data_IF_301883737390
#
_entry.id   IF_301883737390
#
_cell.length_a   1.000
_cell.length_b   1.000
_cell.length_c   1.000
_cell.angle_alpha   90.00
_cell.angle_beta   90.00
_cell.angle_gamma   90.00
#
_symmetry.space_group_name_H-M   'P 1'
#
loop_
_entity.id
_entity.type
_entity.pdbx_description
1 polymer ?
#
# COMPACT_ATOMS: atom_id res chain seq x y z
N UNK A 1 -18.89 -20.42 35.68
CA UNK A 1 -19.23 -19.65 34.27
C UNK A 1 -19.58 -20.87 33.25
N UNK A 2 -21.03 -21.03 32.75
CA UNK A 2 -22.56 -22.08 32.41
C UNK A 2 -21.97 -22.26 30.62
N UNK A 3 -21.47 -23.75 30.54
CA UNK A 3 -21.21 -23.96 29.30
C UNK A 3 -22.16 -24.45 28.50
N UNK A 4 -23.87 -23.60 27.99
CA UNK A 4 -24.56 -23.50 27.67
C UNK A 4 -25.27 -22.79 26.25
N UNK A 5 -23.96 -21.89 26.26
CA UNK A 5 -24.27 -20.96 25.01
C UNK A 5 -22.82 -21.02 23.57
N UNK A 6 -23.13 -22.12 23.14
CA UNK A 6 -22.75 -22.46 21.94
C UNK A 6 -23.84 -21.70 20.65
N UNK A 7 -23.17 -20.32 20.89
CA UNK A 7 -23.96 -19.39 19.97
C UNK A 7 -23.87 -19.69 18.31
N UNK A 8 -24.93 -20.17 17.69
CA UNK A 8 -24.16 -20.31 16.35
C UNK A 8 -23.43 -19.51 15.83
N UNK A 9 -22.72 -19.11 14.84
CA UNK A 9 -22.46 -18.26 14.20
C UNK A 9 -23.78 -18.06 13.08
N UNK A 10 -23.86 -16.62 12.17
CA UNK A 10 -24.94 -16.79 11.25
C UNK A 10 -23.98 -17.31 10.14
N UNK A 11 -25.47 -17.72 8.81
CA UNK A 11 -24.86 -18.20 8.23
C UNK A 11 -24.76 -16.92 6.94
N UNK A 12 -23.28 -16.87 6.43
CA UNK A 12 -22.93 -16.15 5.79
C UNK A 12 -23.23 -16.03 3.94
N UNK A 13 -24.01 -15.31 3.11
CA UNK A 13 -24.05 -16.20 1.85
C UNK A 13 -23.60 -14.69 1.48
N UNK A 14 -22.69 -14.96 0.25
CA UNK A 14 -21.70 -14.32 -0.59
C UNK A 14 -22.22 -14.33 -2.56
N UNK A 15 -22.05 -12.76 -2.40
CA UNK A 15 -22.49 -13.13 -4.04
C UNK A 15 -21.59 -11.88 -5.11
N UNK A 16 -21.30 -11.94 -5.56
CA UNK A 16 -20.22 -11.32 -6.35
C UNK A 16 -18.56 -12.66 -6.81
N UNK A 17 -18.11 -11.40 -7.81
CA UNK A 17 -17.59 -10.11 -7.15
C UNK A 17 -18.26 -9.64 -8.43
N UNK A 18 -18.57 -8.58 -8.27
CA UNK A 18 -18.59 -7.16 -9.06
C UNK A 18 -17.70 -6.11 -9.68
N UNK A 19 -17.24 -5.76 -10.46
CA UNK A 19 -16.10 -5.42 -10.88
C UNK A 19 -16.12 -3.76 -10.49
N UNK A 20 -14.99 -3.28 -10.16
CA UNK A 20 -14.78 -1.86 -10.18
C UNK A 20 -13.79 -1.36 -10.85
N UNK A 21 -14.41 -0.09 -11.86
CA UNK A 21 -13.18 0.88 -12.92
C UNK A 21 -12.10 0.90 -12.45
N UNK A 22 -11.62 0.66 -10.94
CA UNK A 22 -10.14 0.71 -10.34
C UNK A 22 -9.10 -0.46 -10.53
N UNK A 23 -9.81 -2.19 -11.30
CA UNK A 23 -9.50 -3.32 -11.61
C UNK A 23 -8.61 -3.25 -12.37
N UNK A 24 -8.14 -2.44 -13.03
CA UNK A 24 -7.25 -1.77 -14.16
C UNK A 24 -5.94 -1.52 -14.02
N UNK A 25 -5.85 -1.05 -12.49
CA UNK A 25 -4.57 -0.39 -12.00
C UNK A 25 -3.07 -1.12 -12.63
N UNK A 26 -3.14 -2.35 -12.63
CA UNK A 26 -2.40 -3.25 -13.58
C UNK A 26 -1.64 -2.59 -14.87
N UNK A 27 -2.64 -2.29 -15.37
CA UNK A 27 -2.04 -1.51 -16.62
C UNK A 27 -1.20 -0.02 -16.80
N UNK A 28 -1.39 0.43 -15.79
CA UNK A 28 -0.40 1.84 -15.29
C UNK A 28 0.96 1.45 -14.96
N UNK A 29 1.56 1.84 -14.81
CA UNK A 29 3.34 2.11 -14.54
C UNK A 29 3.26 2.99 -13.24
N UNK A 30 2.51 3.90 -13.08
CA UNK A 30 2.25 4.46 -11.44
C UNK A 30 0.77 4.60 -11.19
N UNK A 31 0.79 4.67 -10.09
CA UNK A 31 -0.66 4.52 -9.96
C UNK A 31 -0.80 6.33 -8.68
N UNK A 32 -2.07 6.95 -9.16
CA UNK A 32 -1.92 7.79 -7.82
C UNK A 32 -3.49 7.74 -7.45
N UNK A 33 -3.63 6.67 -6.35
CA UNK A 33 -4.70 5.83 -5.15
C UNK A 33 -5.35 7.40 -4.72
N UNK A 34 -6.61 7.59 -4.62
CA UNK A 34 -6.78 8.39 -3.69
C UNK A 34 -8.24 8.20 -2.91
N UNK A 35 -8.51 7.93 -1.75
CA UNK A 35 -9.32 7.38 -0.73
C UNK A 35 -9.92 8.56 0.00
N UNK A 36 -11.66 8.68 0.33
CA UNK A 36 -11.83 9.62 0.72
C UNK A 36 -12.87 8.88 1.70
N UNK A 37 -12.42 9.27 3.35
CA UNK A 37 -13.29 8.21 3.88
C UNK A 37 -13.25 7.18 4.25
N UNK A 38 -14.07 6.45 4.25
CA UNK A 38 -14.69 5.08 4.00
C UNK A 38 -13.84 4.44 2.76
N UNK A 39 -13.90 5.65 1.83
CA UNK A 39 -13.58 5.37 0.01
C UNK A 39 -12.11 4.98 -0.03
N UNK A 40 -11.67 4.90 1.23
CA UNK A 40 -10.02 4.27 1.37
C UNK A 40 -10.18 2.55 0.92
N UNK A 41 -11.08 1.71 1.39
CA UNK A 41 -11.01 0.70 1.35
C UNK A 41 -10.87 -0.01 0.34
N UNK A 42 -11.15 0.06 -1.10
CA UNK A 42 -10.42 -0.30 -2.22
C UNK A 42 -9.72 -0.35 -2.72
N UNK A 43 -8.96 0.91 -2.03
CA UNK A 43 -7.79 1.33 -2.33
C UNK A 43 -6.59 0.90 -1.83
N UNK A 44 -6.81 0.29 -0.33
CA UNK A 44 -5.88 -0.87 1.23
C UNK A 44 -6.10 -1.97 0.46
N UNK A 45 -7.12 -2.58 -0.31
CA UNK A 45 -7.10 -4.00 -0.79
C UNK A 45 -5.93 -3.51 -2.67
N UNK A 46 -6.03 -2.71 -2.62
CA UNK A 46 -5.06 -2.74 -4.15
C UNK A 46 -3.29 -3.05 -3.53
N UNK A 47 -3.66 -1.78 -2.23
CA UNK A 47 -2.19 -1.65 -1.56
C UNK A 47 -1.60 -3.03 -1.55
N UNK A 48 -2.41 -4.25 -0.40
CA UNK A 48 -1.65 -4.90 -0.27
C UNK A 48 -1.57 -5.87 -1.57
N UNK A 49 -2.31 -6.22 -2.53
CA UNK A 49 -2.15 -6.76 -3.83
C UNK A 49 -0.53 -6.49 -4.46
N UNK A 50 -0.41 -5.20 -4.33
CA UNK A 50 0.99 -4.37 -5.06
C UNK A 50 2.37 -4.93 -4.42
N UNK A 51 1.74 -5.29 -2.47
CA UNK A 51 3.21 -5.22 -1.85
C UNK A 51 3.14 -6.82 -1.70
N UNK A 52 2.52 -7.96 -1.63
CA UNK A 52 2.75 -8.94 -2.29
C UNK A 52 3.39 -9.29 -3.02
N UNK A 53 2.61 -8.72 -4.55
CA UNK A 53 3.65 -9.27 -5.86
C UNK A 53 4.98 -8.48 -5.75
N UNK A 54 5.50 -7.02 -4.73
CA UNK A 54 6.56 -6.69 -4.69
C UNK A 54 7.84 -8.02 -3.89
N UNK A 55 7.29 -7.75 -2.64
CA UNK A 55 8.02 -9.29 -1.72
C UNK A 55 8.15 -10.80 -2.93
N UNK A 56 6.82 -10.90 -3.42
CA UNK A 56 6.84 -12.07 -3.96
C UNK A 56 8.40 -12.10 -5.32
N UNK A 57 8.27 -11.02 -5.64
CA UNK A 57 9.37 -11.02 -6.75
C UNK A 57 10.91 -10.51 -6.21
N UNK A 58 10.49 -10.13 -5.40
CA UNK A 58 12.27 -10.24 -4.47
C UNK A 58 12.64 -11.59 -3.72
N UNK A 59 11.69 -12.37 -3.18
CA UNK A 59 11.97 -13.54 -2.95
C UNK A 59 12.26 -14.50 -4.16
N UNK A 60 11.62 -14.50 -5.44
CA UNK A 60 12.29 -15.24 -6.72
C UNK A 60 13.92 -14.74 -7.26
N UNK A 61 14.02 -13.30 -7.06
CA UNK A 61 15.20 -12.62 -7.27
C UNK A 61 16.67 -13.29 -6.54
N UNK A 62 16.31 -13.35 -5.41
CA UNK A 62 17.00 -13.78 -4.16
C UNK A 62 17.77 -15.78 -4.36
N UNK A 63 16.13 -16.41 -4.59
CA UNK A 63 16.69 -18.07 -5.22
C UNK A 63 17.46 -17.68 -6.41
N UNK A 64 17.51 -17.09 -7.43
CA UNK A 64 18.51 -17.11 -8.62
C UNK A 64 20.06 -16.87 -8.15
N UNK A 65 19.89 -16.22 -7.39
CA UNK A 65 21.40 -15.39 -6.98
C UNK A 65 22.34 -16.54 -6.36
N UNK A 66 21.81 -17.62 -5.47
CA UNK A 66 22.14 -18.86 -4.29
C UNK A 66 22.62 -19.85 -5.62
N UNK A 67 22.04 -20.28 -6.63
CA UNK A 67 22.04 -21.09 -7.40
C UNK A 67 23.37 -20.87 -8.43
N UNK A 68 23.73 -19.50 -8.61
CA UNK A 68 24.81 -18.80 -9.71
C UNK A 68 26.36 -19.24 -8.78
N UNK A 69 26.10 -19.46 -7.07
CA UNK A 69 27.72 -20.28 -6.71
C UNK A 69 28.07 -21.29 -6.40
N UNK A 70 26.84 -22.14 -7.07
CA UNK A 70 27.36 -23.43 -6.97
C UNK A 70 26.73 -24.55 -7.96
N UNK A 71 27.51 -24.48 -9.21
CA UNK A 71 27.61 -25.55 -10.38
C UNK A 71 28.63 -25.25 -11.93
N UNK A 72 29.57 -25.00 -11.39
CA UNK A 72 30.32 -25.36 -12.69
C UNK A 72 30.72 -27.17 -12.15
N UNK A 73 30.24 -27.76 -12.85
CA UNK A 73 29.88 -29.23 -13.15
C UNK A 73 28.74 -29.94 -13.31
N UNK A 74 28.24 -29.96 -14.53
CA UNK A 74 27.82 -31.15 -15.26
C UNK A 74 27.14 -31.47 -16.31
N UNK A 75 27.50 -31.88 -17.34
CA UNK A 75 26.85 -32.35 -18.49
C UNK A 75 25.82 -33.42 -18.52
N UNK A 76 24.80 -33.23 -19.12
CA UNK A 76 23.93 -33.88 -18.96
C UNK A 76 22.78 -33.78 -19.95
N UNK A 77 22.08 -34.81 -20.97
CA UNK A 77 20.95 -34.79 -21.33
C UNK A 77 19.69 -35.50 -21.14
N UNK A 78 18.39 -34.66 -21.83
CA UNK A 78 17.61 -35.23 -22.20
C UNK A 78 16.41 -35.40 -20.89
N UNK A 79 14.72 -34.56 -20.32
CA UNK A 79 13.99 -35.54 -21.14
C UNK A 79 12.25 -35.20 -20.59
N UNK A 80 11.87 -34.96 -21.14
CA UNK A 80 10.19 -35.05 -20.78
C UNK A 80 9.21 -34.23 -19.78
N UNK A 81 7.90 -33.55 -20.18
CA UNK A 81 7.21 -33.25 -19.53
C UNK A 81 7.08 -32.56 -17.98
N UNK A 82 6.50 -31.32 -18.38
CA UNK A 82 5.15 -31.04 -17.43
C UNK A 82 4.32 -29.81 -18.51
N UNK A 83 3.18 -29.74 -19.20
CA UNK A 83 2.23 -28.70 -19.01
C UNK A 83 1.77 -28.20 -18.04
N UNK A 84 2.23 -27.38 -17.30
CA UNK A 84 1.14 -26.64 -16.40
C UNK A 84 1.69 -25.45 -16.18
N UNK A 85 1.66 -24.56 -17.01
CA UNK A 85 1.92 -23.54 -16.85
C UNK A 85 0.74 -22.93 -16.12
N UNK A 86 0.85 -22.19 -14.65
CA UNK A 86 -0.16 -21.10 -14.13
C UNK A 86 -0.21 -20.25 -15.47
N UNK A 87 -1.62 -20.49 -15.69
CA UNK A 87 -2.18 -18.76 -16.50
C UNK A 87 -1.34 -17.74 -16.25
N UNK A 88 -0.68 -17.06 -16.98
CA UNK A 88 0.57 -16.37 -17.44
C UNK A 88 -0.08 -15.38 -16.69
N UNK A 89 0.14 -14.82 -15.33
CA UNK A 89 0.81 -13.74 -14.29
C UNK A 89 0.72 -12.81 -14.78
N UNK A 90 0.31 -12.10 -15.91
CA UNK A 90 0.91 -11.08 -16.63
C UNK A 90 2.48 -9.80 -15.63
N UNK A 91 3.19 -9.80 -15.74
CA UNK A 91 4.17 -9.26 -14.80
C UNK A 91 4.00 -8.20 -14.39
N UNK A 92 3.55 -7.28 -13.48
CA UNK A 92 2.73 -6.79 -12.69
C UNK A 92 3.81 -5.30 -13.03
N UNK A 93 3.32 -4.09 -14.34
CA UNK A 93 3.96 -3.09 -14.80
C UNK A 93 4.19 -1.80 -13.55
N UNK A 94 3.30 -2.15 -12.89
CA UNK A 94 3.22 -0.73 -11.82
C UNK A 94 4.22 -0.57 -10.83
N UNK A 95 5.62 0.27 -11.36
CA UNK A 95 6.78 0.26 -10.37
C UNK A 95 6.79 1.57 -9.37
N UNK A 96 5.39 2.35 -9.14
CA UNK A 96 5.38 2.95 -7.74
C UNK A 96 3.70 3.40 -7.72
N UNK A 97 3.18 3.56 -6.32
CA UNK A 97 2.16 4.09 -5.92
C UNK A 97 2.29 4.92 -4.96
N UNK A 98 1.37 5.78 -4.76
CA UNK A 98 1.03 7.06 -4.21
C UNK A 98 -0.13 7.24 -3.74
N UNK A 99 -0.45 6.51 -2.62
CA UNK A 99 -1.92 6.64 -1.36
C UNK A 99 -1.75 7.89 -0.70
N UNK A 100 -3.03 8.69 -1.26
CA UNK A 100 -3.64 9.34 -0.24
C UNK A 100 -4.84 9.19 -0.18
N UNK A 101 -4.83 9.23 1.73
CA UNK A 101 -6.23 8.74 2.21
C UNK A 101 -6.64 10.22 2.98
N UNK A 102 -7.51 11.07 2.40
CA UNK A 102 -8.20 11.87 3.03
C UNK A 102 -9.74 11.85 3.56
N UNK A 103 -9.41 12.16 5.04
CA UNK A 103 -10.18 11.88 6.14
C UNK A 103 -10.34 13.35 7.30
N UNK A 104 -11.82 13.30 7.58
CA UNK A 104 -12.20 14.48 8.26
C UNK A 104 -12.06 13.45 10.24
N UNK A 105 -11.96 12.55 10.42
CA UNK A 105 -12.84 12.11 11.34
C UNK A 105 -11.13 11.92 11.89
N UNK A 106 -10.10 11.83 12.59
CA UNK A 106 -8.88 11.11 13.55
C UNK A 106 -9.55 10.07 13.78
N UNK A 107 -10.39 9.18 13.99
CA UNK A 107 -10.80 7.75 14.68
C UNK A 107 -11.07 7.01 13.21
N UNK A 108 -11.18 7.23 11.85
CA UNK A 108 -11.19 6.84 10.55
C UNK A 108 -9.59 6.09 10.83
N UNK A 109 -8.46 6.73 11.14
CA UNK A 109 -7.19 5.99 10.79
C UNK A 109 -7.04 4.47 11.29
N UNK A 110 -8.10 4.38 12.45
CA UNK A 110 -8.14 3.43 13.12
C UNK A 110 -8.34 1.71 12.44
N UNK A 111 -9.18 2.37 11.26
CA UNK A 111 -9.87 1.40 10.36
C UNK A 111 -8.81 0.43 9.18
N UNK A 112 -7.61 1.44 9.02
CA UNK A 112 -6.64 0.94 7.75
C UNK A 112 -5.33 0.94 9.01
N UNK A 113 -5.13 0.85 10.40
CA UNK A 113 -4.06 1.22 10.81
C UNK A 113 -2.99 0.35 10.75
N UNK A 114 -3.64 -1.41 10.98
CA UNK A 114 -2.78 -2.49 10.79
C UNK A 114 -1.96 -2.64 9.32
N UNK A 115 -3.24 -2.38 8.39
CA UNK A 115 -2.27 -2.29 6.70
C UNK A 115 -1.79 -1.30 6.75
N UNK A 116 -1.82 0.02 7.17
CA UNK A 116 -0.72 0.93 6.50
C UNK A 116 0.08 0.32 7.39
N UNK A 117 0.84 0.11 8.60
CA UNK A 117 1.71 -0.59 9.37
C UNK A 117 2.57 -1.29 8.63
N UNK A 118 1.53 -2.54 7.85
CA UNK A 118 2.36 -3.80 7.60
C UNK A 118 2.82 -2.95 6.02
N UNK A 119 2.33 -2.47 5.48
CA UNK A 119 2.93 -1.84 4.22
C UNK A 119 4.16 -1.14 4.06
N UNK A 120 4.19 -0.31 5.34
CA UNK A 120 5.57 0.64 5.65
C UNK A 120 6.52 -0.30 6.11
N UNK A 121 6.27 -1.20 7.02
CA UNK A 121 7.37 -2.34 7.36
C UNK A 121 7.91 -2.86 5.94
N UNK A 122 7.07 -3.56 5.07
CA UNK A 122 7.20 -4.86 3.85
C UNK A 122 7.79 -4.11 3.02
N UNK A 123 7.65 -2.66 2.21
CA UNK A 123 7.79 -2.25 1.76
C UNK A 123 9.15 -1.57 1.35
N UNK A 124 10.19 -2.19 1.65
CA UNK A 124 11.83 -1.71 1.82
C UNK A 124 12.30 -1.10 0.22
N UNK A 125 11.52 -1.26 -0.83
CA UNK A 125 12.13 -0.43 -1.83
C UNK A 125 11.28 1.01 -1.70
N UNK A 126 10.80 1.57 -0.64
CA UNK A 126 9.95 2.86 -1.22
C UNK A 126 9.01 2.50 -2.30
N UNK A 127 8.33 1.62 -2.48
CA UNK A 127 7.55 1.42 -3.89
C UNK A 127 6.56 2.07 -3.64
N UNK A 128 5.66 2.48 -2.34
CA UNK A 128 4.42 2.60 -2.11
C UNK A 128 4.46 3.95 -1.09
N UNK A 129 4.38 5.23 -1.82
CA UNK A 129 4.24 6.35 -1.03
C UNK A 129 2.75 6.62 -0.32
N UNK A 130 2.62 6.62 1.01
CA UNK A 130 1.49 6.81 1.59
C UNK A 130 1.33 8.10 2.58
N UNK A 131 0.50 8.92 2.01
CA UNK A 131 0.12 9.96 3.15
C UNK A 131 -1.53 10.57 3.34
N UNK A 132 -1.68 10.34 4.67
CA UNK A 132 -2.32 10.51 6.01
C UNK A 132 -2.70 12.04 5.51
N UNK A 133 -4.58 12.40 5.45
CA UNK A 133 -4.57 14.09 5.32
C UNK A 133 -6.04 13.82 6.33
N UNK A 134 -5.73 14.94 7.39
CA UNK A 134 -6.87 15.09 8.87
C UNK A 134 -7.10 16.58 8.10
N UNK A 135 -8.58 16.66 7.39
CA UNK A 135 -9.22 17.72 7.00
C UNK A 135 -9.66 18.64 7.69
N UNK A 136 -9.63 17.87 9.43
CA UNK A 136 -10.18 18.74 10.79
C UNK A 136 -9.49 19.93 11.32
N UNK A 137 -8.42 19.94 10.62
CA UNK A 137 -7.28 20.84 11.38
C UNK A 137 -7.04 21.92 10.29
N UNK A 138 -7.10 22.70 11.13
CA UNK A 138 -6.93 24.41 10.09
C UNK A 138 -6.24 24.67 9.15
N UNK A 139 -6.06 25.42 8.07
CA UNK A 139 -5.44 25.07 7.19
C UNK A 139 -3.50 25.93 7.26
N UNK A 140 -2.95 25.79 6.27
CA UNK A 140 -1.49 26.12 6.40
C UNK A 140 -1.76 27.49 7.00
N UNK A 141 -0.79 28.09 8.68
CA UNK A 141 -1.05 29.23 8.89
C UNK A 141 -1.68 29.50 10.46
N UNK A 142 -2.35 28.73 10.43
CA UNK A 142 -3.01 28.03 12.11
C UNK A 142 -1.96 27.85 12.92
N UNK A 143 -1.48 28.51 13.73
CA UNK A 143 -0.47 28.47 15.15
C UNK A 143 -0.66 27.21 15.60
N UNK A 144 -1.84 26.17 15.60
CA UNK A 144 -2.19 25.11 16.10
C UNK A 144 -1.79 24.19 15.60
N UNK A 145 -2.00 24.38 14.15
CA UNK A 145 -1.31 23.41 13.06
C UNK A 145 -0.10 23.56 12.82
N UNK A 146 0.45 24.60 13.04
CA UNK A 146 2.16 24.19 13.26
C UNK A 146 2.59 23.97 14.14
N UNK A 147 1.96 23.73 15.05
CA UNK A 147 2.65 23.33 16.82
C UNK A 147 2.16 21.75 16.46
N UNK A 148 1.38 21.29 15.96
CA UNK A 148 1.09 20.17 16.21
C UNK A 148 1.78 19.62 15.16
N UNK A 149 2.01 20.22 14.01
CA UNK A 149 2.89 19.72 12.92
C UNK A 149 4.36 19.14 13.49
N UNK A 150 4.71 20.36 14.33
CA UNK A 150 5.73 20.23 15.14
C UNK A 150 5.97 19.41 15.63
N UNK A 151 5.60 19.20 17.00
CA UNK A 151 4.99 18.21 17.89
C UNK A 151 5.26 16.38 17.06
N UNK A 152 4.15 16.70 15.96
CA UNK A 152 4.21 15.08 15.42
C UNK A 152 5.53 14.92 14.46
N UNK A 153 5.91 15.99 13.56
CA UNK A 153 7.87 15.63 12.74
C UNK A 153 8.71 15.15 14.40
N UNK A 154 8.66 15.68 15.40
CA UNK A 154 9.70 15.79 16.54
C UNK A 154 9.56 14.11 16.75
N UNK A 155 8.29 13.98 17.12
CA UNK A 155 7.98 12.78 17.53
C UNK A 155 7.95 11.26 16.38
N UNK A 156 8.16 11.78 15.18
CA UNK A 156 8.11 10.98 13.77
C UNK A 156 9.74 10.72 13.78
N UNK A 157 10.46 11.97 14.23
CA UNK A 157 12.02 11.55 14.04
C UNK A 157 12.22 10.86 14.86
N UNK A 158 11.73 10.74 16.29
CA UNK A 158 12.37 9.98 17.63
C UNK A 158 11.91 8.67 17.90
N UNK A 159 10.75 8.11 17.19
CA UNK A 159 9.89 7.05 17.58
C UNK A 159 9.47 6.49 15.84
N UNK A 160 9.74 6.99 14.73
CA UNK A 160 8.98 6.72 13.50
C UNK A 160 7.62 6.14 13.20
N UNK A 161 7.07 7.31 14.30
CA UNK A 161 5.35 6.72 14.48
C UNK A 161 4.44 8.22 14.16
N UNK A 162 3.39 8.48 13.32
CA UNK A 162 2.46 9.67 13.51
C UNK A 162 1.75 9.67 15.06
N UNK A 163 1.97 10.93 15.91
CA UNK A 163 1.14 10.55 16.56
C UNK A 163 -0.41 10.56 16.11
N UNK A 164 -0.62 10.89 15.42
CA UNK A 164 -2.45 11.30 15.11
C UNK A 164 -3.17 9.99 14.74
N UNK A 165 -2.45 9.11 13.85
CA UNK A 165 -2.53 8.08 13.35
C UNK A 165 -1.84 6.85 14.02
N UNK A 166 -1.23 6.72 14.64
CA UNK A 166 -0.25 5.61 15.43
C UNK A 166 0.64 4.97 14.44
N UNK A 167 1.26 5.30 13.18
CA UNK A 167 1.38 4.42 12.36
C UNK A 167 2.69 5.13 11.55
N UNK A 168 3.19 4.33 10.78
CA UNK A 168 4.70 4.76 10.56
C UNK A 168 4.24 5.69 9.36
N UNK A 169 2.89 5.84 8.78
CA UNK A 169 2.37 6.61 7.87
C UNK A 169 2.44 8.34 8.12
N UNK A 170 2.86 9.18 8.07
CA UNK A 170 3.08 10.54 8.27
C UNK A 170 1.68 11.24 7.88
N UNK A 171 0.39 11.60 9.03
CA UNK A 171 -0.11 12.50 8.81
C UNK A 171 -0.01 13.68 8.40
N UNK A 172 -0.84 14.54 7.37
CA UNK A 172 -0.83 16.12 6.90
C UNK A 172 -2.06 16.69 7.44
N UNK A 173 -2.05 17.81 8.06
CA UNK A 173 -3.17 18.63 8.25
C UNK A 173 -3.81 19.45 7.25
N UNK A 174 -5.08 19.66 7.06
CA UNK A 174 -5.44 20.41 5.91
C UNK A 174 -5.88 19.42 5.28
N UNK A 175 -5.99 20.48 3.18
CA UNK A 175 -6.07 19.44 2.11
C UNK A 175 -4.81 18.83 1.81
N UNK A 176 -4.70 18.39 0.81
CA UNK A 176 -3.78 17.77 0.00
C UNK A 176 -3.75 19.53 -1.13
N UNK A 177 -2.53 19.59 -1.43
CA UNK A 177 -2.43 20.56 -2.63
C UNK A 177 -2.36 19.71 -4.15
N UNK A 178 -3.71 19.33 -4.72
CA UNK A 178 -3.46 18.79 -5.89
C UNK A 178 -2.65 19.16 -6.61
N UNK A 179 -2.56 20.35 -7.15
CA UNK A 179 -1.46 21.50 -8.24
C UNK A 179 -0.14 20.70 -7.87
N UNK A 180 0.40 21.19 -6.58
CA UNK A 180 1.53 20.31 -5.91
C UNK A 180 1.85 19.38 -6.18
N UNK A 181 0.96 18.35 -5.96
CA UNK A 181 1.19 17.12 -6.13
C UNK A 181 1.15 16.54 -7.31
N UNK A 182 0.02 16.81 -8.01
CA UNK A 182 0.11 16.32 -9.63
C UNK A 182 1.07 17.19 -10.53
N UNK A 183 1.70 18.21 -10.01
CA UNK A 183 3.29 19.03 -10.62
C UNK A 183 4.58 17.82 -10.34
N UNK A 184 4.54 17.57 -8.88
CA UNK A 184 5.66 16.54 -8.64
C UNK A 184 5.55 15.49 -9.32
N UNK A 185 4.58 14.57 -9.09
CA UNK A 185 4.09 12.92 -9.93
C UNK A 185 4.85 13.32 -11.32
N UNK A 186 4.10 14.56 -12.32
CA UNK A 186 4.27 14.68 -13.74
C UNK A 186 5.92 14.95 -13.76
N UNK A 187 6.56 15.23 -13.09
CA UNK A 187 7.56 15.80 -12.89
C UNK A 187 9.25 14.66 -12.59
N UNK A 188 8.73 13.88 -11.59
CA UNK A 188 9.49 12.48 -11.08
C UNK A 188 9.40 11.48 -12.16
N UNK A 189 7.92 11.54 -12.94
CA UNK A 189 7.64 9.80 -13.90
C UNK A 189 7.68 10.68 -15.09
N UNK A 190 8.26 11.53 -15.78
CA UNK A 190 7.98 11.94 -17.28
C UNK A 190 7.44 11.68 -18.18
N UNK A 191 7.85 10.23 -18.46
CA UNK A 191 7.64 9.34 -19.26
C UNK A 191 6.58 8.29 -18.90
N UNK A 192 6.17 7.96 -17.82
CA UNK A 192 5.44 7.02 -17.26
C UNK A 192 4.05 7.60 -17.05
N UNK A 193 3.27 6.23 -17.80
CA UNK A 193 1.57 6.12 -17.73
C UNK A 193 1.22 5.72 -16.15
N UNK A 194 0.62 7.46 -15.49
CA UNK A 194 -0.06 7.90 -14.36
C UNK A 194 -1.43 6.99 -14.36
#
# INVERSE_FOLDING_TARGET
ADETTKKSLPKLLIDGPYGAPAQDYRKYDVLLLVGLGIGATPFISILKDLLNNIVKMEEQADSISDFSRSSENSTGSNSGNNANTPRGKKILKTTNAYFYWVTREQGSFDWFKGVMNEVAELDQRGVIEMHNYLTSVYEEGDARSALITMVQALNHAKNGVDIVSGTSVRTHFARPNWKKVLSKLSSKHCNAKI
#
